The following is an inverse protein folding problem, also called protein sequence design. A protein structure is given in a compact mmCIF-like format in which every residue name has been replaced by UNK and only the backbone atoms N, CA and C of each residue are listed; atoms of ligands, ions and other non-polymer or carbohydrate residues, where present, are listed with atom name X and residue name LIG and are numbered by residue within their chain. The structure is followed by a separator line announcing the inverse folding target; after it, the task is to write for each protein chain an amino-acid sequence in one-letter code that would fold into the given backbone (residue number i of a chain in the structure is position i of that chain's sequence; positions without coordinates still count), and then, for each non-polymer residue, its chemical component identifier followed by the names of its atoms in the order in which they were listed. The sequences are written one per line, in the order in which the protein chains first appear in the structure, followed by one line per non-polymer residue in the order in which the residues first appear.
data_IF_728966664699
#
_entry.id   IF_728966664699
#
_cell.length_a   1.000
_cell.length_b   1.000
_cell.length_c   1.000
_cell.angle_alpha   90.00
_cell.angle_beta   90.00
_cell.angle_gamma   90.00
#
_symmetry.space_group_name_H-M   'P 1'
#
loop_
_entity.id
_entity.type
_entity.pdbx_description
1 polymer ?
#
# COMPACT_ATOMS: atom_id res chain seq x y z
N UNK A 1 -6.65 11.83 -30.45
CA UNK A 1 -6.39 10.63 -29.17
C UNK A 1 -5.42 11.05 -28.91
N UNK A 2 -4.95 11.66 -27.66
CA UNK A 2 -3.46 12.52 -26.62
C UNK A 2 -3.27 10.22 -26.62
N UNK A 3 -1.79 10.58 -26.69
CA UNK A 3 -1.26 8.71 -26.12
C UNK A 3 -0.75 9.42 -25.07
N UNK A 4 -1.61 7.97 -24.27
CA UNK A 4 -1.52 8.71 -22.58
C UNK A 4 -0.08 8.29 -22.59
N UNK A 5 1.24 9.26 -22.65
CA UNK A 5 2.49 8.60 -22.58
C UNK A 5 2.65 8.35 -21.28
N UNK A 6 2.92 6.85 -21.44
CA UNK A 6 3.51 5.81 -19.99
C UNK A 6 4.46 6.52 -19.54
N UNK A 7 4.47 6.75 -18.08
CA UNK A 7 5.25 7.28 -17.09
C UNK A 7 6.97 6.78 -17.54
N UNK A 8 7.53 8.08 -17.47
CA UNK A 8 9.00 7.47 -17.36
C UNK A 8 9.74 6.14 -16.03
N UNK A 9 9.48 4.61 -16.73
CA UNK A 9 9.63 4.18 -15.22
C UNK A 9 11.73 4.10 -14.80
N UNK A 10 12.05 4.28 -13.58
CA UNK A 10 13.08 3.81 -12.88
C UNK A 10 13.30 2.30 -13.05
N UNK A 11 11.87 1.78 -12.84
CA UNK A 11 12.31 0.38 -12.77
C UNK A 11 10.72 -0.38 -12.80
N UNK A 12 10.63 -1.20 -13.13
CA UNK A 12 9.09 -2.15 -12.82
C UNK A 12 9.36 -3.95 -12.13
N UNK A 13 8.58 -4.09 -11.46
CA UNK A 13 8.68 -5.70 -11.21
C UNK A 13 7.46 -6.23 -11.54
N UNK A 14 7.38 -7.60 -11.38
CA UNK A 14 5.82 -8.41 -11.72
C UNK A 14 5.50 -8.60 -9.73
N UNK A 15 4.23 -8.64 -9.54
CA UNK A 15 4.26 -9.28 -7.78
C UNK A 15 5.06 -11.02 -7.93
N UNK A 16 4.17 -11.76 -8.85
CA UNK A 16 5.29 -13.00 -9.28
C UNK A 16 7.14 -12.76 -9.07
N UNK A 17 7.63 -12.12 -9.37
CA UNK A 17 8.76 -12.10 -9.30
C UNK A 17 9.41 -11.69 -8.23
N UNK A 18 8.29 -11.03 -7.48
CA UNK A 18 8.83 -10.37 -5.82
C UNK A 18 8.63 -11.60 -5.09
N UNK A 19 7.44 -12.48 -4.92
CA UNK A 19 7.29 -13.41 -4.04
C UNK A 19 7.22 -15.00 -4.62
N UNK A 20 7.60 -14.93 -5.75
CA UNK A 20 8.41 -16.25 -6.38
C UNK A 20 7.30 -17.31 -6.74
N UNK A 21 6.05 -16.68 -6.34
CA UNK A 21 4.94 -17.52 -6.91
C UNK A 21 3.66 -17.16 -7.58
N UNK A 22 2.28 -17.64 -7.73
CA UNK A 22 1.37 -17.06 -8.45
C UNK A 22 0.21 -16.85 -7.20
N UNK A 23 -0.32 -15.48 -6.93
CA UNK A 23 -1.50 -15.88 -5.56
C UNK A 23 -2.76 -15.69 -6.40
N UNK A 24 -3.79 -16.34 -6.04
CA UNK A 24 -5.25 -15.73 -6.34
C UNK A 24 -5.38 -14.24 -5.96
N UNK A 25 -4.96 -14.22 -4.62
CA UNK A 25 -5.56 -12.98 -4.17
C UNK A 25 -4.45 -11.40 -4.21
N UNK A 26 -4.87 -11.21 -5.57
CA UNK A 26 -4.31 -10.15 -6.03
C UNK A 26 -5.09 -8.61 -7.07
N UNK A 27 -4.75 -7.83 -7.17
CA UNK A 27 -5.33 -6.72 -7.82
C UNK A 27 -4.70 -7.35 -9.30
N UNK A 28 -3.68 -7.43 -9.71
CA UNK A 28 -3.42 -7.72 -10.83
C UNK A 28 -1.64 -8.44 -10.93
N UNK A 29 -0.93 -8.75 -12.28
CA UNK A 29 0.37 -9.09 -11.98
C UNK A 29 1.44 -8.44 -11.94
N UNK A 30 1.18 -7.03 -11.85
CA UNK A 30 2.29 -5.38 -11.13
C UNK A 30 2.18 -5.76 -9.68
N UNK A 31 3.38 -5.67 -9.38
CA UNK A 31 4.32 -5.43 -7.93
C UNK A 31 4.62 -4.29 -7.96
N UNK A 32 5.44 -3.60 -8.25
CA UNK A 32 6.15 -2.66 -7.67
C UNK A 32 6.84 -1.85 -8.73
N UNK A 33 6.40 -0.37 -8.78
CA UNK A 33 7.30 0.41 -10.04
C UNK A 33 7.51 1.53 -9.31
N UNK A 34 9.03 2.93 -9.50
CA UNK A 34 9.32 3.80 -9.12
C UNK A 34 9.34 4.19 -11.02
N UNK A 35 8.57 5.62 -11.01
CA UNK A 35 8.28 6.46 -11.89
C UNK A 35 7.91 7.80 -11.73
N UNK A 36 8.42 8.54 -13.06
CA UNK A 36 8.15 10.12 -13.17
C UNK A 36 6.79 10.70 -12.73
N UNK A 37 6.57 10.78 -11.70
CA UNK A 37 4.89 10.85 -11.15
C UNK A 37 4.58 12.25 -12.27
N UNK A 38 5.30 13.53 -12.47
CA UNK A 38 5.14 14.70 -13.20
C UNK A 38 3.71 15.52 -12.59
N UNK A 39 3.57 15.11 -10.97
CA UNK A 39 2.56 16.10 -10.22
C UNK A 39 3.40 17.75 -10.13
N UNK A 40 2.42 18.65 -10.26
CA UNK A 40 2.35 20.00 -10.10
C UNK A 40 3.34 20.36 -8.75
N UNK A 41 4.59 20.79 -8.85
CA UNK A 41 5.18 21.23 -7.91
C UNK A 41 4.87 22.01 -7.00
N UNK A 42 4.08 22.82 -7.30
CA UNK A 42 3.63 24.12 -6.31
C UNK A 42 2.26 23.13 -5.48
N UNK A 43 1.24 22.36 -5.97
CA UNK A 43 0.69 21.50 -5.24
C UNK A 43 1.61 20.95 -4.14
N UNK A 44 2.35 19.81 -4.78
CA UNK A 44 3.11 18.94 -3.77
C UNK A 44 3.98 20.00 -2.60
N UNK A 45 4.22 20.94 -2.50
CA UNK A 45 4.92 22.17 -2.05
C UNK A 45 3.19 22.78 -0.65
N UNK A 46 2.16 22.86 -1.30
CA UNK A 46 1.12 23.29 -0.60
C UNK A 46 0.66 22.19 0.40
N UNK A 47 0.58 20.77 -0.08
CA UNK A 47 0.55 19.72 0.78
C UNK A 47 1.49 19.49 1.72
N UNK A 48 2.87 19.85 1.38
CA UNK A 48 3.88 19.65 2.31
C UNK A 48 3.52 21.00 3.48
N UNK A 49 3.60 21.69 3.13
CA UNK A 49 3.47 23.17 3.74
C UNK A 49 2.06 23.04 4.92
N UNK A 50 1.36 22.60 4.57
CA UNK A 50 -0.28 22.52 5.28
C UNK A 50 0.18 21.02 6.21
N UNK A 51 0.70 20.21 6.02
CA UNK A 51 0.97 19.05 6.54
C UNK A 51 1.83 19.16 7.91
N UNK A 52 2.99 20.44 7.51
CA UNK A 52 4.13 20.70 8.71
C UNK A 52 3.40 21.42 9.75
N UNK A 53 2.16 22.44 9.20
CA UNK A 53 1.33 23.07 9.85
C UNK A 53 0.53 22.20 11.08
N UNK A 54 0.41 21.29 10.37
CA UNK A 54 -0.61 19.99 11.15
C UNK A 54 -0.11 18.90 12.14
N UNK A 55 1.15 18.76 11.72
CA UNK A 55 1.99 17.74 12.26
C UNK A 55 1.92 17.87 13.90
N UNK A 56 2.16 19.10 14.67
CA UNK A 56 1.62 19.18 16.19
C UNK A 56 0.63 18.99 16.78
N UNK A 57 -0.41 19.09 16.08
CA UNK A 57 -1.83 18.65 16.70
C UNK A 57 -2.80 17.89 15.83
N UNK A 58 -2.16 16.96 14.82
CA UNK A 58 -2.92 16.05 14.20
C UNK A 58 -2.09 14.65 13.81
N UNK A 59 -0.62 14.86 14.03
CA UNK A 59 0.42 13.78 13.61
C UNK A 59 -0.11 12.88 15.21
N UNK A 60 0.08 11.79 14.79
CA UNK A 60 0.02 10.69 16.04
C UNK A 60 1.47 9.57 15.94
N UNK A 61 1.95 9.16 17.03
CA UNK A 61 3.09 8.08 16.60
C UNK A 61 2.43 6.84 17.52
N UNK A 62 2.09 5.89 16.80
CA UNK A 62 1.97 4.62 17.23
C UNK A 62 3.04 3.17 16.61
N UNK A 63 2.43 2.37 16.74
CA UNK A 63 2.72 1.34 16.74
C UNK A 63 3.74 0.70 15.57
N UNK A 64 3.80 1.18 14.29
CA UNK A 64 4.78 1.28 13.13
C UNK A 64 6.09 2.39 13.70
N UNK A 65 6.31 2.94 14.92
CA UNK A 65 6.90 3.24 15.49
C UNK A 65 7.67 4.95 14.32
N UNK A 66 6.04 5.57 13.95
CA UNK A 66 6.29 6.41 12.98
C UNK A 66 5.43 7.22 13.05
N UNK A 67 5.67 8.84 13.12
CA UNK A 67 5.07 9.91 13.24
C UNK A 67 4.18 10.11 11.65
N UNK A 68 2.46 10.21 11.69
CA UNK A 68 2.23 10.64 10.74
C UNK A 68 0.55 10.99 11.00
N UNK A 69 0.53 11.77 10.19
CA UNK A 69 -1.16 12.59 9.80
C UNK A 69 -1.86 10.94 9.06
N UNK A 70 -3.05 10.59 9.88
CA UNK A 70 -3.86 9.69 8.93
C UNK A 70 -5.17 10.44 8.73
N UNK A 71 -5.56 9.93 7.44
CA UNK A 71 -7.14 10.61 6.61
C UNK A 71 -6.57 12.05 6.43
N UNK A 72 -5.53 12.46 5.76
CA UNK A 72 -4.93 13.80 5.51
C UNK A 72 -5.59 14.76 4.47
N UNK A 73 -6.25 13.98 3.84
CA UNK A 73 -7.62 14.38 2.84
C UNK A 73 -8.47 15.02 3.19
N UNK A 74 -8.86 14.38 4.64
CA UNK A 74 -9.83 15.53 5.62
C UNK A 74 -9.47 16.78 6.31
N UNK A 75 -8.05 17.32 5.66
CA UNK A 75 -7.30 18.07 6.88
C UNK A 75 -6.67 19.14 5.71
N UNK A 76 -6.36 18.51 4.49
CA UNK A 76 -5.68 19.27 3.36
C UNK A 76 -6.57 18.94 2.49
N UNK A 77 -6.82 20.08 1.71
CA UNK A 77 -7.86 20.19 0.48
C UNK A 77 -6.68 19.22 -0.39
N UNK A 78 -5.81 20.11 -0.73
CA UNK A 78 -4.81 19.38 -2.02
C UNK A 78 -4.52 18.06 -2.02
N UNK A 79 -4.49 17.47 -0.87
CA UNK A 79 -4.70 16.05 -1.00
C UNK A 79 -6.07 15.24 -1.58
N UNK A 80 -6.80 15.70 -1.18
CA UNK A 80 -8.41 15.17 -1.78
C UNK A 80 -8.47 15.49 -3.08
N UNK A 81 -7.93 16.75 -3.60
CA UNK A 81 -7.94 17.03 -4.97
C UNK A 81 -7.08 16.00 -5.57
N UNK A 82 -5.86 15.62 -5.59
CA UNK A 82 -4.27 15.41 -5.77
C UNK A 82 -5.61 12.87 -6.19
N UNK A 83 -5.71 12.85 -4.55
CA UNK A 83 -6.28 11.80 -4.35
C UNK A 83 -7.38 11.02 -5.68
N UNK A 84 -8.27 12.50 -5.57
CA UNK A 84 -9.87 12.62 -6.85
C UNK A 84 -9.30 12.46 -8.07
N UNK A 85 -8.03 13.03 -8.66
CA UNK A 85 -7.46 13.49 -10.33
C UNK A 85 -7.81 12.30 -10.76
N UNK A 86 -8.72 12.48 -11.82
CA UNK A 86 -8.96 11.36 -12.99
C UNK A 86 -7.59 11.08 -13.26
N UNK A 87 -6.81 12.10 -14.56
CA UNK A 87 -5.51 12.04 -14.98
C UNK A 87 -4.94 11.02 -14.53
N UNK A 88 -4.43 11.22 -13.19
CA UNK A 88 -3.83 10.87 -12.26
C UNK A 88 -4.05 8.92 -12.16
N UNK A 89 -5.72 8.94 -11.89
CA UNK A 89 -6.29 7.48 -11.83
C UNK A 89 -5.70 5.96 -12.62
N UNK A 90 -6.32 7.39 -13.97
CA UNK A 90 -6.09 7.01 -15.64
C UNK A 90 -4.42 6.05 -15.52
N UNK A 91 -3.74 6.90 -15.61
CA UNK A 91 -2.63 6.54 -15.81
C UNK A 91 -2.06 5.56 -14.66
N UNK A 92 -2.32 5.62 -13.50
CA UNK A 92 -1.82 4.68 -12.62
C UNK A 92 -3.08 2.96 -12.93
N UNK A 93 -3.75 3.09 -13.17
CA UNK A 93 -5.07 2.23 -14.23
C UNK A 93 -4.27 1.57 -15.06
N UNK A 94 -3.68 2.16 -15.99
CA UNK A 94 -2.80 1.74 -17.09
C UNK A 94 -1.92 0.72 -16.43
N UNK A 95 -0.88 1.38 -15.70
CA UNK A 95 0.43 0.69 -14.91
C UNK A 95 0.36 -0.47 -14.56
N UNK A 96 -1.22 -0.61 -13.81
CA UNK A 96 -1.55 -1.25 -13.41
C UNK A 96 -2.14 -2.88 -13.60
N UNK A 97 -2.87 -2.01 -14.90
CA UNK A 97 -3.80 -3.47 -16.00
C UNK A 97 -4.71 -3.32 -15.45
N UNK A 98 -5.39 -2.73 -14.30
CA UNK A 98 -6.58 -2.65 -14.15
C UNK A 98 -7.54 -1.43 -14.04
N UNK A 99 -8.64 -1.06 -13.42
CA UNK A 99 -8.98 0.34 -13.11
C UNK A 99 -9.04 0.12 -11.47
N UNK A 100 -8.66 1.82 -11.27
CA UNK A 100 -7.91 1.70 -9.87
C UNK A 100 -8.92 3.23 -9.47
N UNK A 101 -9.53 3.11 -8.47
CA UNK A 101 -10.11 4.14 -7.63
C UNK A 101 -9.90 4.43 -6.26
N UNK A 102 -9.96 5.77 -5.60
CA UNK A 102 -9.35 5.92 -4.54
C UNK A 102 -9.71 4.83 -3.03
N UNK A 103 -9.18 4.92 -2.26
CA UNK A 103 -9.74 3.68 -1.04
C UNK A 103 -10.47 4.47 -0.76
N UNK A 104 -11.85 3.76 0.05
CA UNK A 104 -13.10 4.04 0.34
C UNK A 104 -12.87 4.75 1.93
N UNK A 105 -12.35 3.76 2.73
CA UNK A 105 -11.99 4.65 3.86
C UNK A 105 -10.97 5.86 3.97
N UNK A 106 -12.01 6.65 4.46
CA UNK A 106 -11.20 8.21 5.10
C UNK A 106 -9.90 8.22 5.79
N UNK A 107 -10.01 7.16 6.56
CA UNK A 107 -8.62 7.46 7.80
C UNK A 107 -7.95 6.64 7.01
N UNK A 108 -7.91 5.96 6.27
CA UNK A 108 -6.45 5.20 5.69
C UNK A 108 -6.60 5.03 3.94
N UNK A 109 -7.21 6.39 3.41
CA UNK A 109 -7.39 6.71 1.60
C UNK A 109 -5.77 7.64 2.09
N UNK A 110 -5.88 8.44 2.69
CA UNK A 110 -4.17 9.23 2.50
C UNK A 110 -3.91 9.52 3.88
N UNK A 111 -2.67 9.18 4.02
CA UNK A 111 -1.69 9.45 5.03
C UNK A 111 -0.18 10.32 4.61
N UNK A 112 0.27 11.70 5.61
CA UNK A 112 1.55 12.02 5.20
C UNK A 112 2.67 11.60 6.83
N UNK A 113 3.36 10.96 6.16
CA UNK A 113 4.61 10.34 6.89
C UNK A 113 5.60 11.29 7.39
N UNK A 114 6.19 11.41 8.55
CA UNK A 114 7.50 12.15 8.53
C UNK A 114 8.43 11.55 9.32
N UNK A 115 9.53 11.20 8.83
CA UNK A 115 10.61 10.82 9.48
C UNK A 115 11.83 11.37 9.65
N UNK A 116 12.41 10.92 10.75
CA UNK A 116 13.36 11.65 10.97
C UNK A 116 14.76 10.39 12.07
N UNK A 117 15.95 10.83 12.33
CA UNK A 117 16.19 9.81 13.49
C UNK A 117 16.05 9.70 14.64
N UNK A 118 14.95 10.39 14.97
CA UNK A 118 13.96 10.26 16.12
C UNK A 118 13.31 9.35 16.37
N UNK A 119 12.60 9.06 14.98
CA UNK A 119 11.39 8.35 14.61
C UNK A 119 12.43 6.88 14.47
N UNK A 120 11.69 5.59 15.08
CA UNK A 120 12.26 4.47 14.53
C UNK A 120 12.51 3.83 13.02
N UNK A 121 12.37 2.76 12.80
CA UNK A 121 12.13 1.75 11.25
C UNK A 121 10.39 1.51 11.25
N UNK A 122 10.11 1.59 10.10
CA UNK A 122 8.75 0.89 9.82
C UNK A 122 9.62 -0.45 10.11
N UNK A 123 8.76 -0.97 10.98
CA UNK A 123 8.99 -2.44 11.33
C UNK A 123 8.41 -3.32 10.19
N UNK A 124 9.22 -4.64 9.58
CA UNK A 124 8.39 -5.23 8.41
C UNK A 124 7.26 -5.90 8.79
N UNK A 125 6.09 -5.29 7.98
CA UNK A 125 4.95 -5.63 7.56
C UNK A 125 4.48 -6.02 6.16
N UNK A 126 2.92 -6.56 6.33
CA UNK A 126 2.12 -6.10 5.08
C UNK A 126 1.27 -4.99 4.97
N UNK A 127 1.08 -4.62 4.00
CA UNK A 127 -0.31 -3.43 4.18
C UNK A 127 -1.45 -3.99 4.08
N UNK A 128 -2.54 -3.56 4.95
CA UNK A 128 -3.95 -3.38 4.77
C UNK A 128 -4.36 -3.47 3.44
N UNK A 129 -4.01 -1.89 2.63
CA UNK A 129 -4.68 -1.87 1.42
C UNK A 129 -4.27 -2.46 0.36
N UNK A 130 -4.71 -2.70 -0.86
CA UNK A 130 -4.56 -3.26 -1.78
C UNK A 130 -2.86 -2.60 -2.71
N UNK A 131 -3.40 -1.33 -2.86
CA UNK A 131 -2.26 -0.33 -3.68
C UNK A 131 -2.05 0.66 -3.10
N UNK A 132 -0.39 0.93 -2.98
CA UNK A 132 -0.09 2.27 -2.46
C UNK A 132 0.74 2.72 -3.64
N UNK A 133 0.35 4.16 -3.02
CA UNK A 133 1.34 5.22 -3.84
C UNK A 133 2.75 6.27 -3.14
N UNK A 134 3.79 5.62 -2.77
CA UNK A 134 4.42 6.84 -1.85
C UNK A 134 5.02 7.80 -2.47
N UNK A 135 4.87 9.19 -2.65
CA UNK A 135 5.03 10.46 -3.33
C UNK A 135 5.83 11.14 -2.02
N UNK A 136 7.58 11.12 -2.25
CA UNK A 136 8.13 12.11 -1.41
C UNK A 136 8.05 13.83 -1.84
N UNK A 137 7.27 14.26 -0.37
CA UNK A 137 7.22 15.75 -0.64
C UNK A 137 8.35 16.70 0.09
N UNK A 138 9.41 16.09 0.22
CA UNK A 138 10.58 16.16 0.77
C UNK A 138 11.50 15.75 0.90
N UNK A 139 12.83 15.33 1.14
CA UNK A 139 13.91 14.85 0.86
C UNK A 139 15.26 15.89 1.23
N UNK A 140 15.87 15.26 2.72
CA UNK A 140 16.98 16.11 3.10
C UNK A 140 18.06 15.52 2.57
N UNK A 141 19.33 16.60 1.71
CA UNK A 141 19.95 16.48 0.92
C UNK A 141 21.36 16.65 2.28
N UNK A 142 22.01 15.75 2.66
CA UNK A 142 22.01 14.26 2.31
C UNK A 142 21.06 13.42 2.99
N UNK A 143 19.99 12.52 2.66
CA UNK A 143 19.44 11.82 3.50
C UNK A 143 20.75 10.19 3.76
N UNK A 144 20.76 10.11 5.16
CA UNK A 144 21.26 8.49 4.88
C UNK A 144 20.00 7.46 5.79
N UNK A 145 20.02 6.04 5.32
CA UNK A 145 18.48 5.54 5.23
C UNK A 145 17.69 5.59 5.05
N UNK A 146 16.37 5.16 5.31
CA UNK A 146 15.02 5.80 5.07
C UNK A 146 14.23 5.20 3.69
N UNK A 147 15.24 3.44 3.40
CA UNK A 147 14.81 3.81 1.77
C UNK A 147 14.12 2.39 2.26
N UNK A 148 12.56 2.25 1.21
CA UNK A 148 11.82 1.01 1.46
C UNK A 148 12.46 0.01 0.69
N UNK A 149 12.90 -1.06 2.04
CA UNK A 149 13.25 -2.43 1.40
C UNK A 149 11.90 -3.37 1.60
N UNK A 150 11.95 -4.54 0.68
CA UNK A 150 10.67 -5.62 0.08
C UNK A 150 11.62 -7.05 0.23
N UNK A 151 11.02 -7.48 1.17
CA UNK A 151 11.36 -9.14 0.94
C UNK A 151 10.90 -10.38 -0.54
N UNK A 152 11.92 -10.50 -1.12
CA UNK A 152 11.36 -11.05 -2.30
C UNK A 152 11.79 -12.47 -1.78
N UNK A 153 10.69 -13.02 -1.80
CA UNK A 153 10.26 -14.30 -1.55
C UNK A 153 8.73 -14.01 -0.59
N UNK A 154 8.11 -15.47 -0.24
CA UNK A 154 6.64 -15.45 -0.13
C UNK A 154 6.79 -14.79 1.87
N UNK A 155 5.70 -14.32 1.79
CA UNK A 155 5.57 -12.97 2.99
C UNK A 155 5.77 -14.21 4.30
N UNK A 156 4.88 -15.35 4.47
CA UNK A 156 4.73 -16.17 5.72
C UNK A 156 5.84 -16.79 6.12
N UNK A 157 6.79 -17.06 4.72
CA UNK A 157 7.91 -17.41 5.24
C UNK A 157 9.16 -16.64 5.79
N UNK A 158 8.99 -15.45 5.21
CA UNK A 158 9.46 -13.98 5.86
C UNK A 158 8.98 -13.84 7.01
N UNK A 159 7.34 -14.02 7.95
CA UNK A 159 7.21 -13.92 8.92
C UNK A 159 8.30 -14.90 9.92
N UNK A 160 7.95 -16.17 9.72
CA UNK A 160 8.25 -17.04 10.13
C UNK A 160 10.16 -16.82 10.40
N UNK A 161 10.57 -16.44 9.52
CA UNK A 161 12.29 -16.09 10.07
C UNK A 161 12.23 -14.89 11.08
N UNK A 162 11.40 -13.59 10.85
CA UNK A 162 11.31 -12.45 12.03
C UNK A 162 10.79 -13.43 13.65
N UNK A 163 9.50 -14.26 13.36
CA UNK A 163 9.37 -15.11 14.88
C UNK A 163 10.13 -15.29 14.97
N UNK A 164 11.10 -16.36 14.52
CA UNK A 164 12.07 -17.00 15.10
C UNK A 164 13.32 -16.32 15.71
N UNK A 165 12.96 -14.71 15.91
CA UNK A 165 14.29 -13.84 16.39
C UNK A 165 15.56 -13.73 15.18
N UNK A 166 15.63 -14.16 13.71
CA UNK A 166 16.52 -13.94 12.74
C UNK A 166 16.17 -12.81 12.08
N UNK A 167 16.90 -12.07 11.27
CA UNK A 167 16.95 -10.99 10.58
C UNK A 167 16.87 -11.72 8.95
N UNK A 168 16.27 -11.11 8.21
CA UNK A 168 15.44 -11.37 7.12
C UNK A 168 16.64 -11.29 6.06
N UNK A 169 16.74 -12.23 5.39
CA UNK A 169 18.87 -12.41 4.39
C UNK A 169 19.09 -11.17 3.65
N UNK A 170 19.74 -10.68 3.22
CA UNK A 170 20.19 -9.17 3.10
C UNK A 170 20.22 -9.56 1.51
N UNK A 171 20.16 -10.87 1.08
CA UNK A 171 19.84 -11.02 -0.76
C UNK A 171 18.76 -11.55 -1.07
N UNK A 172 17.84 -11.55 0.15
CA UNK A 172 16.51 -11.50 -0.40
C UNK A 172 15.83 -10.32 -0.23
N UNK A 173 16.29 -9.11 -0.31
CA UNK A 173 15.60 -7.75 -0.32
C UNK A 173 16.27 -7.24 -1.14
N UNK A 174 14.89 -6.11 -1.95
CA UNK A 174 15.20 -5.40 -2.63
C UNK A 174 15.17 -4.21 -2.32
N UNK A 175 16.35 -3.33 -2.76
CA UNK A 175 15.70 -1.88 -1.57
C UNK A 175 15.25 -0.59 -2.80
N UNK A 176 14.54 0.03 -2.34
CA UNK A 176 13.87 1.20 -3.01
C UNK A 176 14.63 2.33 -2.62
N UNK A 177 15.33 3.29 -3.22
CA UNK A 177 15.60 4.79 -2.80
C UNK A 177 14.87 5.97 -3.17
N UNK A 178 14.10 6.58 -2.16
CA UNK A 178 13.03 7.61 -2.28
C UNK A 178 13.72 8.90 -3.48
N UNK A 179 13.40 8.90 -3.65
CA UNK A 179 14.02 10.51 -4.95
C UNK A 179 12.84 11.07 -5.09
N UNK A 180 12.97 12.45 -4.99
CA UNK A 180 12.63 13.94 -5.32
C UNK A 180 11.71 13.68 -7.07
N UNK A 181 10.42 13.89 -7.09
CA UNK A 181 9.52 13.74 -8.53
C UNK A 181 9.63 12.64 -9.31
N UNK A 182 10.05 11.55 -7.94
CA UNK A 182 9.58 10.16 -8.41
C UNK A 182 8.37 9.47 -7.62
N UNK A 183 7.64 8.93 -7.90
CA UNK A 183 6.15 8.56 -7.18
C UNK A 183 7.12 6.29 -7.11
N UNK A 184 6.26 6.03 -6.07
CA UNK A 184 6.56 4.42 -6.15
C UNK A 184 5.33 4.00 -5.63
N UNK A 185 4.74 3.15 -6.44
CA UNK A 185 3.51 2.50 -7.02
C UNK A 185 3.91 1.23 -6.52
N UNK A 186 2.55 0.43 -5.89
CA UNK A 186 3.12 -0.98 -4.75
C UNK A 186 1.95 -1.80 -4.65
N UNK A 187 1.64 -3.10 -4.74
CA UNK A 187 0.94 -3.78 -3.97
C UNK A 187 1.29 -4.44 -3.28
N UNK A 188 1.71 -3.60 -1.83
CA UNK A 188 2.21 -4.20 -0.82
C UNK A 188 1.22 -4.89 0.49
N UNK A 189 -0.30 -5.30 -0.39
CA UNK A 189 -1.06 -6.56 0.04
C UNK A 189 -0.14 -7.73 0.17
N UNK A 190 0.15 -8.63 1.43
CA UNK A 190 1.08 -9.56 1.29
C UNK A 190 2.23 -9.70 0.55
N UNK A 191 3.21 -8.60 0.52
CA UNK A 191 4.07 -8.53 0.15
C UNK A 191 4.92 -7.74 1.51
N UNK A 192 6.09 -8.57 2.11
CA UNK A 192 6.45 -7.91 3.21
C UNK A 192 7.56 -7.23 2.91
N UNK A 193 7.07 -5.70 3.66
CA UNK A 193 8.24 -5.01 3.32
C UNK A 193 8.50 -4.21 4.88
N UNK A 194 9.46 -3.40 4.72
CA UNK A 194 9.86 -1.99 5.70
C UNK A 194 10.53 -0.91 5.02
N UNK A 195 10.47 0.20 5.79
CA UNK A 195 11.41 1.59 5.80
C UNK A 195 12.53 1.20 6.62
N UNK A 196 13.80 1.26 6.33
CA UNK A 196 14.96 1.36 6.80
C UNK A 196 14.83 2.54 7.82
N UNK A 197 15.44 2.64 9.29
CA UNK A 197 15.84 3.78 9.85
C UNK A 197 16.16 4.78 9.23
N UNK A 198 15.94 5.96 9.83
CA UNK A 198 16.99 6.97 9.57
C UNK A 198 18.08 7.42 9.90
N UNK A 199 19.12 7.43 9.69
CA UNK A 199 20.43 7.67 10.69
C UNK A 199 20.68 9.28 10.15
N UNK A 200 20.54 9.91 9.25
CA UNK A 200 21.42 11.07 8.64
C UNK A 200 19.76 11.78 8.12
N UNK A 201 19.13 13.26 8.63
CA UNK A 201 18.66 13.91 7.37
C UNK A 201 16.90 13.43 7.91
N UNK A 202 16.34 14.16 7.28
CA UNK A 202 14.70 13.85 7.24
C UNK A 202 14.27 13.55 5.90
N UNK A 203 12.88 13.16 5.77
CA UNK A 203 11.72 12.78 4.85
C UNK A 203 10.72 13.07 5.23
N UNK A 204 9.25 13.59 4.16
CA UNK A 204 8.14 13.35 4.23
C UNK A 204 7.23 12.96 3.04
N UNK A 205 6.46 12.63 3.43
CA UNK A 205 6.04 11.56 2.18
C UNK A 205 4.66 11.31 2.45
N UNK A 206 3.95 11.71 1.06
CA UNK A 206 2.73 11.40 0.79
C UNK A 206 2.39 9.76 0.60
N UNK A 207 0.96 9.40 1.10
CA UNK A 207 0.90 8.14 0.91
C UNK A 207 -0.34 8.43 0.44
N UNK A 208 -0.80 7.69 -1.20
CA UNK A 208 -2.19 7.71 -1.85
C UNK A 208 -2.85 6.22 -1.78
N UNK A 209 -3.82 5.85 -1.27
CA UNK A 209 -4.23 4.19 -1.30
C UNK A 209 -5.21 4.02 -1.87
N UNK A 210 -5.52 3.34 -2.84
CA UNK A 210 -6.14 3.09 -4.55
C UNK A 210 -6.76 1.36 -3.95
N UNK A 211 -7.81 1.02 -4.50
CA UNK A 211 -8.10 -0.19 -4.67
C UNK A 211 -8.40 -0.26 -6.05
N UNK A 212 -8.80 -1.74 -6.44
CA UNK A 212 -9.92 -2.35 -7.97
C UNK A 212 -11.01 -2.24 -7.88
N UNK A 213 -11.48 -1.50 -8.71
CA UNK A 213 -12.57 -1.40 -9.09
C UNK A 213 -13.35 -3.15 -9.56
N UNK A 214 -12.51 -3.35 -10.20
CA UNK A 214 -13.13 -5.13 -10.41
C UNK A 214 -13.25 -6.15 -9.20
N UNK A 215 -11.95 -5.92 -8.22
CA UNK A 215 -11.55 -6.81 -7.15
C UNK A 215 -11.96 -5.86 -6.21
N UNK A 216 -12.81 -5.15 -5.21
CA UNK A 216 -13.03 -4.08 -4.19
C UNK A 216 -12.79 -5.39 -2.84
N UNK A 217 -12.84 -6.84 -2.95
CA UNK A 217 -12.73 -8.07 -2.30
C UNK A 217 -10.59 -8.14 -1.57
N UNK A 218 -10.38 -7.85 -2.79
CA UNK A 218 -8.70 -7.93 -2.46
C UNK A 218 -8.44 -6.86 -1.33
N UNK A 219 -8.47 -6.85 0.00
CA UNK A 219 -8.30 -6.33 0.87
C UNK A 219 -8.32 -6.83 2.12
N UNK A 220 -7.18 -6.75 2.89
CA UNK A 220 -7.29 -6.97 4.41
C UNK A 220 -7.66 -5.52 5.51
N UNK A 221 -7.95 -4.79 5.88
CA UNK A 221 -7.98 -4.06 6.63
C UNK A 221 -9.46 -4.23 7.20
N UNK A 222 -8.89 -4.93 8.76
CA UNK A 222 -9.82 -5.74 9.83
C UNK A 222 -10.29 -4.52 10.24
N UNK A 223 -11.66 -4.75 11.21
CA UNK A 223 -11.90 -3.74 12.02
C UNK A 223 -11.18 -3.96 13.02
N UNK A 224 -10.13 -4.88 13.46
CA UNK A 224 -9.58 -4.85 14.80
C UNK A 224 -8.34 -3.90 14.27
N UNK A 225 -7.98 -3.87 13.76
CA UNK A 225 -6.56 -3.54 13.46
C UNK A 225 -6.94 -1.95 13.08
N UNK A 226 -8.12 -1.52 12.39
CA UNK A 226 -8.62 -0.13 12.19
C UNK A 226 -8.98 0.74 13.54
N UNK A 227 -9.45 -0.08 14.41
CA UNK A 227 -10.25 0.42 15.97
C UNK A 227 -8.82 0.22 16.85
N UNK A 228 -8.06 -0.28 16.47
CA UNK A 228 -6.39 -0.18 17.36
C UNK A 228 -5.95 1.39 17.20
N UNK A 229 -5.79 1.44 15.91
CA UNK A 229 -5.45 2.56 15.12
C UNK A 229 -6.23 4.22 15.29
N UNK A 230 -7.59 3.70 15.59
CA UNK A 230 -8.25 4.85 15.26
C UNK A 230 -9.65 4.89 16.40
N UNK A 231 -8.81 4.81 17.60
CA UNK A 231 -9.60 4.65 18.95
C UNK A 231 -10.60 6.16 19.41
N UNK A 232 -10.12 7.00 18.64
CA UNK A 232 -10.38 8.78 18.61
C UNK A 232 -11.25 8.88 17.81
N UNK A 233 -11.91 8.28 16.36
CA UNK A 233 -12.37 8.33 15.47
C UNK A 233 -12.88 7.29 14.91
N UNK A 234 -14.31 7.38 15.32
CA UNK A 234 -15.62 5.92 14.26
C UNK A 234 -16.17 6.18 13.19
N UNK A 235 -16.09 6.97 13.10
CA UNK A 235 -17.49 7.03 11.58
C UNK A 235 -16.39 6.52 10.16
N UNK A 236 -15.39 6.04 9.91
CA UNK A 236 -15.34 4.69 9.30
C UNK A 236 -15.32 3.56 9.92
N UNK A 237 -16.23 3.06 10.51
CA UNK A 237 -17.06 2.10 10.99
C UNK A 237 -18.50 1.51 10.26
N UNK A 238 -18.93 2.64 9.80
CA UNK A 238 -20.12 2.82 8.73
C UNK A 238 -19.53 3.11 7.62
N UNK A 239 -18.18 3.61 7.10
CA UNK A 239 -17.77 3.34 5.49
C UNK A 239 -17.50 2.02 5.34
N UNK A 240 -16.53 1.26 6.40
CA UNK A 240 -16.26 0.15 6.18
C UNK A 240 -17.20 -0.78 5.99
N UNK A 241 -18.37 -0.65 6.72
CA UNK A 241 -19.65 -1.41 6.83
C UNK A 241 -20.41 -1.40 5.81
N UNK A 242 -20.46 0.18 5.15
CA UNK A 242 -21.30 0.24 3.53
C UNK A 242 -20.35 -0.55 2.35
N UNK A 243 -19.19 -0.36 2.64
CA UNK A 243 -18.13 -0.71 1.26
C UNK A 243 -18.20 -2.09 1.57
N UNK A 244 -18.45 -2.80 2.31
CA UNK A 244 -18.58 -4.16 2.36
C UNK A 244 -19.66 -4.83 1.73
N UNK A 245 -20.66 -4.17 1.95
CA UNK A 245 -21.79 -4.78 1.72
C UNK A 245 -22.70 -3.89 0.31
N UNK A 246 -22.04 -3.05 -0.43
CA UNK A 246 -22.49 -2.34 -1.46
C UNK A 246 -21.36 -2.43 -2.74
N UNK A 247 -20.07 -2.92 -2.19
CA UNK A 247 -19.22 -3.03 -3.21
C UNK A 247 -18.47 -4.82 -2.97
N UNK A 248 -17.55 -5.19 -1.57
CA UNK A 248 -16.85 -5.87 -2.11
C UNK A 248 -17.45 -7.20 -1.94
N UNK A 249 -18.83 -7.55 -1.16
CA UNK A 249 -19.46 -8.96 -1.28
C UNK A 249 -20.04 -8.96 -2.58
N UNK A 250 -21.09 -7.90 -3.21
CA UNK A 250 -21.67 -8.57 -4.25
C UNK A 250 -20.03 -8.66 -5.37
N UNK A 251 -19.07 -8.12 -5.46
CA UNK A 251 -17.67 -8.35 -6.28
C UNK A 251 -17.29 -9.83 -6.11
N UNK A 252 -17.13 -9.96 -4.71
CA UNK A 252 -16.64 -11.78 -4.38
C UNK A 252 -17.60 -12.58 -5.05
N UNK A 253 -18.94 -12.57 -4.82
CA UNK A 253 -20.17 -13.60 -5.01
C UNK A 253 -20.30 -13.37 -6.28
N UNK A 254 -19.82 -12.61 -7.44
CA UNK A 254 -19.62 -12.80 -8.56
C UNK A 254 -18.32 -13.62 -8.87
N UNK A 255 -17.10 -13.12 -8.70
CA UNK A 255 -16.14 -13.88 -8.51
C UNK A 255 -16.22 -15.41 -8.20
N UNK A 256 -16.75 -15.78 -7.16
CA UNK A 256 -17.14 -17.53 -7.16
C UNK A 256 -18.10 -17.78 -7.60
N UNK A 257 -19.15 -17.35 -8.33
CA UNK A 257 -19.75 -17.53 -9.59
C UNK A 257 -19.06 -18.07 -10.50
N UNK A 258 -18.47 -17.49 -11.12
CA UNK A 258 -17.12 -17.66 -11.98
C UNK A 258 -16.14 -18.88 -12.23
N UNK A 259 -16.07 -18.59 -10.48
CA UNK A 259 -14.64 -19.93 -10.10
C UNK A 259 -15.08 -20.46 -8.76
N UNK A 260 -16.18 -21.75 -9.96
CA UNK A 260 -16.54 -22.42 -8.47
C UNK A 260 -15.86 -22.96 -7.85
N UNK A 261 -15.58 -23.16 -6.45
CA UNK A 261 -14.92 -24.14 -5.87
C UNK A 261 -15.53 -25.90 -6.11
N UNK A 262 -14.51 -26.95 -6.67
CA UNK A 262 -14.76 -28.23 -6.83
C UNK A 262 -15.95 -28.50 -5.51
N UNK A 263 -16.63 -28.97 -6.26
CA UNK A 263 -17.77 -29.73 -4.56
C UNK A 263 -16.67 -30.55 -3.93
N UNK A 264 -16.65 -30.93 -2.50
CA UNK A 264 -15.63 -31.91 -1.88
C UNK A 264 -15.73 -33.23 -2.00
N UNK A 265 -14.53 -33.71 -2.90
CA UNK A 265 -14.30 -34.93 -3.13
C UNK A 265 -15.27 -35.83 -2.08
N UNK A 266 -16.29 -36.70 -1.53
CA UNK A 266 -17.01 -37.17 -0.57
C UNK A 266 -15.78 -38.55 -0.47
N UNK A 267 -15.05 -37.87 1.01
CA UNK A 267 -14.08 -38.87 2.15
C UNK A 267 -14.88 -39.97 1.99
N UNK A 268 -16.19 -40.69 1.52
CA UNK A 268 -16.59 -42.05 1.57
C UNK A 268 -16.13 -42.71 0.46
N UNK A 269 -15.63 -42.60 -0.35
CA UNK A 269 -15.22 -43.62 -1.31
C UNK A 269 -13.80 -43.82 -0.95
N UNK A 270 -13.30 -45.58 -0.76
CA UNK A 270 -12.28 -45.63 -0.56
C UNK A 270 -11.21 -46.03 -1.88
N UNK A 271 -10.26 -45.37 -1.71
CA UNK A 271 -9.24 -45.17 -2.44
C UNK A 271 -8.47 -44.17 -3.15
N UNK A 272 -9.46 -42.78 -2.91
CA UNK A 272 -8.84 -41.35 -2.79
C UNK A 272 -7.29 -41.12 -2.10
N UNK A 273 -5.83 -40.89 -2.69
CA UNK A 273 -4.90 -40.80 -1.38
C UNK A 273 -5.16 -39.12 -0.98
N UNK A 274 -5.13 -38.61 -0.49
CA UNK A 274 -4.70 -36.98 -0.07
C UNK A 274 -3.38 -36.79 -0.33
N UNK A 275 -3.60 -36.50 -1.68
CA UNK A 275 -1.95 -35.09 -1.59
C UNK A 275 -2.58 -34.09 -0.74
N UNK A 276 -1.54 -33.75 0.14
CA UNK A 276 -1.45 -32.73 1.40
C UNK A 276 -0.69 -31.49 0.27
N UNK A 277 -1.88 -30.29 0.53
CA UNK A 277 -1.19 -29.14 0.01
C UNK A 277 -0.42 -28.28 1.44
#
# INVERSE_FOLDING_TARGET
MNAHTIPELRYAMSREAIIGHETAWKVSSFGVAQYLHGYDPALLAAIEEAALKLKASHAVHKHLDLTFITGADRFIPEIKELLNDKLRLERLSDMMGTKLEPYPLSIVGSTVTFMNPKDGAVDWHCDGVPVTELIPLSISNPLVGGHLEIYCDDSETGRAILESGREIPRNRVMRIDHKMNYATLGQFLGVLHRTAPIQFGERVTLVLNQRSVAKPYVDDNRMFYLAADNDHDREWVNELAEDVWTNQLPAYRRFEAEHPVPAPVDASVPGGARESW
#
